data_IF_065576542993
#
_entry.id   IF_065576542993
#
_cell.length_a   1.000
_cell.length_b   1.000
_cell.length_c   1.000
_cell.angle_alpha   90.00
_cell.angle_beta   90.00
_cell.angle_gamma   90.00
#
_symmetry.space_group_name_H-M   'P 1'
#
loop_
_entity.id
_entity.type
_entity.pdbx_description
1 polymer ?
#
# COMPACT_ATOMS: atom_id res chain seq x y z
N UNK A 1 -7.81 -24.73 -0.38
CA UNK A 1 -7.78 -23.83 -1.84
C UNK A 1 -9.56 -24.42 -1.79
N UNK A 2 -10.19 -24.06 -1.35
CA UNK A 2 -12.02 -24.79 -1.59
C UNK A 2 -12.39 -23.79 -2.66
N UNK A 3 -13.08 -24.82 -3.60
CA UNK A 3 -13.75 -24.64 -4.65
C UNK A 3 -14.61 -23.18 -4.89
N UNK A 4 -14.29 -22.74 -5.86
CA UNK A 4 -15.25 -21.90 -6.87
C UNK A 4 -16.85 -21.32 -6.63
N UNK A 5 -16.99 -21.21 -5.47
CA UNK A 5 -18.37 -20.53 -5.17
C UNK A 5 -18.77 -19.28 -5.67
N UNK A 6 -19.87 -19.25 -5.92
CA UNK A 6 -20.04 -18.05 -6.35
C UNK A 6 -20.97 -17.20 -5.19
N UNK A 7 -20.09 -16.05 -5.05
CA UNK A 7 -20.92 -15.00 -4.26
C UNK A 7 -22.60 -15.07 -4.37
N UNK A 8 -22.86 -15.58 -2.69
CA UNK A 8 -24.47 -15.76 -2.71
C UNK A 8 -25.20 -14.33 -2.85
N UNK A 9 -26.37 -14.03 -2.75
CA UNK A 9 -27.50 -12.77 -3.18
C UNK A 9 -27.27 -12.08 -2.23
N UNK A 10 -26.67 -12.47 -0.82
CA UNK A 10 -26.43 -11.46 0.56
C UNK A 10 -25.37 -11.20 0.48
N UNK A 11 -24.04 -11.76 -0.08
CA UNK A 11 -22.91 -11.47 -0.48
C UNK A 11 -22.85 -10.61 -1.51
N UNK A 12 -23.65 -10.40 -2.41
CA UNK A 12 -23.72 -9.70 -3.74
C UNK A 12 -23.79 -8.34 -3.37
N UNK A 13 -25.41 -8.58 -2.64
CA UNK A 13 -25.61 -7.24 -1.83
C UNK A 13 -24.71 -6.31 -1.07
N UNK A 14 -24.09 -7.07 0.61
CA UNK A 14 -22.83 -6.35 0.72
C UNK A 14 -21.60 -5.72 -0.51
N UNK A 15 -21.49 -6.80 -1.33
CA UNK A 15 -20.75 -6.02 -2.03
C UNK A 15 -20.92 -4.76 -2.76
N UNK A 16 -22.16 -4.61 -3.49
CA UNK A 16 -22.55 -3.67 -3.71
C UNK A 16 -21.91 -2.34 -3.06
N UNK A 17 -23.08 -2.79 -1.61
CA UNK A 17 -23.04 -1.75 -0.86
C UNK A 17 -21.91 -1.18 0.17
N UNK A 18 -20.82 -2.11 0.07
CA UNK A 18 -19.01 -1.63 0.47
C UNK A 18 -18.71 -0.73 -1.06
N UNK A 19 -18.77 -1.27 -1.71
CA UNK A 19 -18.19 -0.62 -3.41
C UNK A 19 -18.96 0.65 -3.06
N UNK A 20 -19.98 0.87 -3.08
CA UNK A 20 -20.45 2.27 -2.98
C UNK A 20 -20.13 3.10 -2.04
N UNK A 21 -19.87 2.62 -0.68
CA UNK A 21 -19.70 3.02 0.47
C UNK A 21 -18.46 3.55 0.41
N UNK A 22 -16.98 2.58 -0.47
CA UNK A 22 -15.78 2.98 -0.82
C UNK A 22 -15.75 3.80 -1.43
N UNK A 23 -16.23 4.06 -2.69
CA UNK A 23 -16.40 5.20 -3.46
C UNK A 23 -16.73 6.82 -2.86
N UNK A 24 -17.30 6.55 -2.06
CA UNK A 24 -18.11 7.83 -1.44
C UNK A 24 -16.81 8.35 -0.10
N UNK A 25 -16.34 7.66 0.75
CA UNK A 25 -15.57 8.02 1.99
C UNK A 25 -14.42 7.98 1.44
N UNK A 26 -13.83 6.99 0.23
CA UNK A 26 -12.19 7.13 -0.07
C UNK A 26 -11.67 7.24 -1.20
N UNK A 27 -13.11 7.46 -2.40
CA UNK A 27 -12.56 8.17 -3.89
C UNK A 27 -12.32 6.66 -4.84
N UNK A 28 -12.42 5.35 -4.51
CA UNK A 28 -12.13 4.14 -4.75
C UNK A 28 -12.26 2.95 -4.85
N UNK A 29 -12.19 1.84 -5.20
CA UNK A 29 -13.41 0.85 -4.89
C UNK A 29 -11.97 -0.24 -4.79
N UNK A 30 -11.98 -0.92 -3.52
CA UNK A 30 -10.83 -1.89 -3.75
C UNK A 30 -11.36 -3.26 -4.51
N UNK A 31 -10.75 -3.51 -5.54
CA UNK A 31 -10.69 -4.47 -6.76
C UNK A 31 -11.11 -5.71 -6.28
N UNK A 32 -10.51 -6.12 -5.24
CA UNK A 32 -10.22 -7.70 -4.71
C UNK A 32 -11.31 -7.75 -3.79
N UNK A 33 -12.07 -6.77 -3.31
CA UNK A 33 -13.34 -6.87 -2.20
C UNK A 33 -14.08 -8.53 -2.72
N UNK A 34 -14.43 -8.77 -4.24
CA UNK A 34 -15.13 -10.01 -4.12
C UNK A 34 -14.39 -11.38 -3.82
N UNK A 35 -12.88 -11.67 -4.16
CA UNK A 35 -12.35 -12.33 -3.84
C UNK A 35 -12.23 -12.75 -2.41
N UNK A 36 -11.87 -11.40 -1.50
CA UNK A 36 -11.93 -11.42 0.10
C UNK A 36 -13.58 -11.94 0.31
N UNK A 37 -14.49 -11.87 -0.38
CA UNK A 37 -15.71 -12.41 0.28
C UNK A 37 -16.04 -13.39 -0.35
N UNK A 38 -15.30 -13.99 -1.03
CA UNK A 38 -15.29 -15.52 -1.45
C UNK A 38 -14.63 -16.39 -0.78
N UNK A 39 -13.48 -15.85 -0.75
CA UNK A 39 -12.16 -16.56 0.04
C UNK A 39 -12.67 -16.72 2.00
N UNK A 40 -13.21 -15.52 2.61
CA UNK A 40 -13.64 -15.86 4.02
C UNK A 40 -14.82 -16.06 4.20
N UNK A 41 -16.03 -15.84 3.74
CA UNK A 41 -17.24 -15.44 4.00
C UNK A 41 -17.83 -14.04 4.26
N UNK A 42 -18.74 -13.69 4.32
CA UNK A 42 -19.19 -12.55 5.22
C UNK A 42 -18.38 -12.05 6.13
N UNK A 43 -18.47 -12.78 7.35
CA UNK A 43 -17.93 -12.76 8.20
C UNK A 43 -16.55 -12.59 8.53
N UNK A 44 -15.90 -13.20 8.01
CA UNK A 44 -14.62 -13.53 8.10
C UNK A 44 -14.18 -11.75 7.30
N UNK A 45 -14.61 -11.86 5.75
CA UNK A 45 -14.46 -10.20 5.86
C UNK A 45 -15.13 -9.07 6.26
N UNK A 46 -15.52 -9.14 7.04
CA UNK A 46 -16.29 -7.72 8.17
C UNK A 46 -15.29 -7.48 9.09
N UNK A 47 -14.83 -8.95 9.68
CA UNK A 47 -13.76 -9.11 10.60
C UNK A 47 -12.81 -8.16 9.88
N UNK A 48 -11.96 -8.74 9.05
CA UNK A 48 -11.28 -8.22 8.20
C UNK A 48 -11.11 -6.61 7.70
N UNK A 49 -12.15 -6.15 7.72
CA UNK A 49 -12.33 -4.88 7.06
C UNK A 49 -12.20 -3.95 8.57
N UNK A 50 -13.16 -4.58 9.53
CA UNK A 50 -12.31 -4.05 11.08
C UNK A 50 -11.35 -3.67 11.29
N UNK A 51 -10.45 -5.37 11.38
CA UNK A 51 -9.13 -4.83 11.74
C UNK A 51 -8.03 -4.39 10.79
N UNK A 52 -8.31 -4.29 9.63
CA UNK A 52 -7.81 -3.03 8.66
C UNK A 52 -8.19 -1.43 8.92
N UNK A 53 -9.27 -0.90 9.50
CA UNK A 53 -9.38 -0.08 9.44
C UNK A 53 -8.61 0.01 10.77
N UNK A 54 -9.10 -0.81 12.09
CA UNK A 54 -7.57 -0.40 13.48
C UNK A 54 -7.03 -0.68 13.27
N UNK A 55 -5.92 -1.12 12.43
CA UNK A 55 -4.39 -1.48 12.24
C UNK A 55 -3.95 0.08 11.55
N UNK A 56 -5.00 0.33 10.30
CA UNK A 56 -4.52 1.54 9.68
C UNK A 56 -4.72 2.87 10.81
N UNK A 57 -5.74 3.38 11.55
CA UNK A 57 -6.28 4.22 12.33
C UNK A 57 -5.24 4.34 13.38
N UNK A 58 -4.80 3.04 13.92
CA UNK A 58 -3.03 3.21 15.02
C UNK A 58 -2.28 3.57 14.02
N UNK A 59 -1.99 3.32 12.92
CA UNK A 59 -0.15 3.86 11.98
C UNK A 59 -0.63 5.12 12.05
N UNK A 60 -1.54 5.42 11.08
CA UNK A 60 -2.21 7.07 10.67
C UNK A 60 -1.75 8.00 12.44
N UNK A 61 -2.36 7.27 13.64
CA UNK A 61 -2.08 8.01 14.34
C UNK A 61 -0.65 8.56 15.47
N UNK A 62 -0.25 7.38 15.00
CA UNK A 62 1.11 7.10 15.39
C UNK A 62 2.46 7.62 14.54
N UNK A 63 2.39 7.98 13.37
CA UNK A 63 3.20 7.97 11.94
C UNK A 63 2.84 9.22 11.35
N UNK A 64 1.39 9.56 11.27
CA UNK A 64 0.70 10.07 10.16
C UNK A 64 0.58 9.19 8.73
N UNK A 65 -0.57 9.77 8.10
CA UNK A 65 -0.90 9.33 7.00
C UNK A 65 -0.28 8.87 6.02
N UNK A 66 0.82 9.91 5.50
CA UNK A 66 1.53 9.91 4.91
C UNK A 66 3.01 8.58 5.16
N UNK A 67 3.62 8.87 6.40
CA UNK A 67 4.19 7.48 6.22
C UNK A 67 4.05 6.25 6.79
N UNK A 68 2.33 6.14 7.39
CA UNK A 68 1.29 5.06 7.05
C UNK A 68 1.42 4.25 5.41
N UNK A 69 1.35 5.02 4.65
CA UNK A 69 0.93 4.63 3.71
C UNK A 69 2.80 4.32 3.02
N UNK A 70 3.86 4.73 3.61
CA UNK A 70 5.08 4.24 2.77
C UNK A 70 5.14 2.74 3.96
N UNK A 71 4.91 2.59 4.96
CA UNK A 71 4.87 1.48 5.93
C UNK A 71 4.24 0.51 5.10
N UNK A 72 2.93 0.44 5.30
CA UNK A 72 1.78 -0.23 3.97
C UNK A 72 2.66 -1.02 2.70
N UNK A 73 3.06 0.16 2.16
CA UNK A 73 3.63 0.02 1.03
C UNK A 73 5.03 -1.27 1.05
N UNK A 74 5.72 -0.68 2.05
CA UNK A 74 6.66 -1.72 2.73
C UNK A 74 6.30 -3.20 2.95
N UNK A 75 5.31 -3.24 3.65
CA UNK A 75 4.47 -4.30 4.11
C UNK A 75 4.26 -5.03 2.80
N UNK A 76 3.63 -4.51 1.84
CA UNK A 76 2.92 -4.90 0.70
C UNK A 76 3.92 -5.84 -0.25
N UNK A 77 5.11 -4.90 -0.49
CA UNK A 77 6.22 -5.40 -0.78
C UNK A 77 7.21 -6.47 -0.17
N UNK A 78 7.23 -6.95 0.87
CA UNK A 78 7.73 -8.39 1.31
C UNK A 78 7.03 -9.08 1.47
N UNK A 79 5.56 -9.19 1.33
CA UNK A 79 4.53 -10.32 0.71
C UNK A 79 4.41 -10.57 -0.49
N UNK A 80 5.08 -9.79 -1.24
CA UNK A 80 5.49 -9.45 -2.84
C UNK A 80 3.72 -9.30 -3.95
N UNK A 81 3.05 -8.54 -3.00
CA UNK A 81 1.92 -7.77 -3.55
C UNK A 81 2.11 -6.60 -4.15
N UNK A 82 2.38 -6.34 -5.59
CA UNK A 82 2.29 -5.55 -6.56
C UNK A 82 1.24 -4.55 -6.35
N UNK A 83 -0.06 -5.08 -6.68
CA UNK A 83 -1.05 -4.34 -6.21
C UNK A 83 -1.19 -3.27 -5.31
N UNK A 84 -1.45 -3.77 -3.83
CA UNK A 84 -0.94 -3.37 -2.84
C UNK A 84 0.46 -2.32 -2.47
N UNK A 85 1.37 -2.61 -2.86
CA UNK A 85 2.06 -1.63 -2.94
C UNK A 85 2.58 -0.47 -3.82
N UNK A 86 1.72 -0.72 -4.95
CA UNK A 86 1.38 0.00 -5.92
C UNK A 86 0.82 1.45 -5.56
N UNK A 87 -0.36 0.90 -4.75
CA UNK A 87 -1.94 1.97 -4.08
C UNK A 87 -1.41 2.49 -3.07
N UNK A 88 -0.72 1.84 -2.19
CA UNK A 88 0.54 2.85 -0.96
C UNK A 88 1.27 3.69 -1.37
N UNK A 89 2.16 3.41 -2.19
CA UNK A 89 2.95 4.18 -3.07
C UNK A 89 2.68 5.31 -3.44
N UNK A 90 1.91 5.58 -4.41
CA UNK A 90 1.38 6.54 -5.15
C UNK A 90 0.56 6.85 -4.12
N UNK A 91 -0.47 6.64 -2.91
CA UNK A 91 -0.69 7.64 -2.18
C UNK A 91 0.43 8.27 -1.80
N UNK A 92 1.39 7.96 -0.38
CA UNK A 92 2.61 8.26 -0.39
C UNK A 92 3.20 9.06 -1.21
N UNK A 93 2.84 9.42 -2.26
CA UNK A 93 4.11 10.09 -3.31
C UNK A 93 3.39 11.32 -3.15
N UNK A 94 1.60 10.99 -3.38
CA UNK A 94 0.90 12.29 -3.29
C UNK A 94 0.99 12.85 -2.39
N UNK A 95 0.92 12.30 -1.02
CA UNK A 95 1.08 13.15 0.20
C UNK A 95 2.15 13.88 0.35
N UNK A 96 3.35 13.40 -0.22
CA UNK A 96 4.91 13.98 -0.41
C UNK A 96 4.56 15.26 -1.11
N UNK A 97 3.96 15.11 -2.32
CA UNK A 97 4.07 16.09 -3.21
C UNK A 97 3.10 17.36 -2.72
N UNK A 98 1.85 16.61 -2.31
CA UNK A 98 1.15 17.75 -1.46
C UNK A 98 1.64 18.53 -0.60
N UNK A 99 2.57 18.03 -0.03
CA UNK A 99 3.40 18.45 1.43
C UNK A 99 4.84 19.62 0.61
N UNK A 100 4.87 19.71 -0.47
CA UNK A 100 5.96 20.31 -1.71
C UNK A 100 7.31 19.64 -1.42
N UNK A 101 7.20 18.54 -0.98
CA UNK A 101 8.40 17.48 -1.14
C UNK A 101 9.05 17.13 -2.50
N UNK A 102 7.98 17.61 -3.24
CA UNK A 102 8.25 17.53 -5.08
C UNK A 102 7.99 15.90 -5.09
N UNK A 103 8.72 15.35 -6.50
CA UNK A 103 8.74 14.44 -6.53
C UNK A 103 9.27 13.16 -6.00
N UNK A 104 8.87 12.48 -5.22
CA UNK A 104 9.90 11.16 -4.67
C UNK A 104 10.40 10.61 -5.49
N UNK A 105 11.53 10.10 -5.11
CA UNK A 105 12.60 8.95 -5.68
C UNK A 105 11.91 7.80 -6.39
N UNK A 106 11.06 7.36 -6.03
CA UNK A 106 10.56 6.24 -7.08
C UNK A 106 9.44 6.19 -7.34
N UNK A 107 9.05 5.93 -8.50
CA UNK A 107 7.96 5.81 -9.63
C UNK A 107 7.39 4.73 -9.72
N UNK A 108 6.00 4.93 -9.01
CA UNK A 108 5.11 3.41 -9.21
C UNK A 108 5.35 2.15 -9.80
N UNK A 109 5.60 2.77 -11.80
CA UNK A 109 5.75 1.94 -12.69
C UNK A 109 7.08 1.52 -12.19
N UNK A 110 8.05 1.59 -11.84
CA UNK A 110 9.00 0.99 -11.46
C UNK A 110 9.02 -0.60 -10.11
N UNK A 111 7.16 -0.47 -9.87
CA UNK A 111 7.23 -1.37 -8.85
C UNK A 111 7.60 -2.98 -9.10
N UNK A 112 7.23 -3.79 -10.56
CA UNK A 112 6.92 -4.57 -11.11
C UNK A 112 8.75 -5.12 -10.91
N UNK A 113 9.63 -4.20 -11.83
CA UNK A 113 11.25 -4.32 -11.86
C UNK A 113 11.39 -4.72 -10.30
N UNK A 114 11.35 -3.77 -9.74
CA UNK A 114 11.52 -3.86 -8.17
C UNK A 114 11.18 -5.23 -7.36
N UNK A 115 9.91 -5.36 -7.50
CA UNK A 115 9.48 -6.61 -6.91
C UNK A 115 10.07 -8.21 -7.74
N UNK A 116 10.80 -7.80 -9.07
CA UNK A 116 11.65 -9.12 -9.31
C UNK A 116 12.76 -9.46 -8.60
N UNK A 117 13.00 -8.24 -7.85
CA UNK A 117 14.83 -8.25 -6.67
C UNK A 117 14.48 -8.95 -5.39
N UNK A 118 15.54 -9.37 -4.68
CA UNK A 118 15.62 -10.14 -3.34
C UNK A 118 15.26 -9.08 -2.18
N UNK A 119 14.68 -9.16 -1.57
CA UNK A 119 14.14 -7.83 -0.39
C UNK A 119 14.79 -7.46 0.03
N UNK A 120 16.67 -7.88 -0.08
CA UNK A 120 17.69 -6.79 0.84
C UNK A 120 18.02 -5.71 -0.60
N UNK A 121 17.82 -6.47 -1.81
CA UNK A 121 17.88 -5.26 -2.79
C UNK A 121 16.99 -4.76 -3.35
N UNK A 122 15.63 -4.53 -2.80
CA UNK A 122 14.59 -3.87 -2.68
C UNK A 122 14.51 -2.64 -1.55
N UNK A 123 15.39 -3.00 -0.45
CA UNK A 123 15.42 -2.14 1.40
C UNK A 123 16.95 -1.12 0.47
N UNK A 124 17.46 -2.12 -0.08
CA UNK A 124 18.97 -0.99 -0.83
C UNK A 124 18.41 0.30 -1.88
N UNK A 125 17.48 -0.23 -2.34
CA UNK A 125 16.87 0.69 -3.34
C UNK A 125 16.20 1.86 -2.56
N UNK A 126 14.84 1.35 -1.69
CA UNK A 126 14.24 2.50 -0.96
C UNK A 126 15.14 3.11 -0.02
N UNK A 127 16.09 2.76 0.76
CA UNK A 127 17.14 3.59 0.89
C UNK A 127 17.34 4.67 -0.12
N UNK A 128 17.97 4.28 -0.85
CA UNK A 128 18.69 5.16 -2.03
C UNK A 128 17.72 6.01 -2.96
N UNK A 129 16.47 5.63 -2.95
CA UNK A 129 15.55 6.61 -3.40
C UNK A 129 14.86 7.33 -2.39
N UNK A 130 14.88 7.51 -0.93
CA UNK A 130 14.84 8.14 0.08
C UNK A 130 15.30 8.51 1.08
N UNK A 131 16.51 8.71 0.49
CA UNK A 131 17.80 9.46 0.63
C UNK A 131 17.70 10.86 1.57
N UNK A 132 16.31 11.48 0.95
CA UNK A 132 16.28 12.95 1.08
C UNK A 132 16.03 12.68 2.87
N UNK A 133 16.42 14.24 3.75
CA UNK A 133 16.02 13.81 5.48
C UNK A 133 14.10 13.95 5.63
N UNK A 134 13.77 14.29 5.21
CA UNK A 134 12.45 14.75 5.17
C UNK A 134 11.88 13.01 5.82
N UNK A 135 12.92 12.33 5.02
CA UNK A 135 11.93 10.70 4.94
C UNK A 135 12.71 9.88 6.03
N UNK A 136 13.99 9.75 6.26
CA UNK A 136 14.56 9.24 7.20
C UNK A 136 13.76 8.84 8.36
N UNK A 137 12.71 9.31 9.43
CA UNK A 137 12.20 8.21 10.05
C UNK A 137 11.06 7.34 9.21
N UNK A 138 10.91 7.93 8.82
CA UNK A 138 9.83 6.85 7.65
C UNK A 138 10.73 5.51 7.15
N UNK A 139 11.78 5.97 6.66
CA UNK A 139 12.63 4.87 6.11
C UNK A 139 13.20 3.92 7.45
N UNK A 140 13.60 4.81 8.45
CA UNK A 140 13.94 3.62 9.86
C UNK A 140 12.79 2.88 9.98
N UNK A 141 11.29 2.96 10.08
CA UNK A 141 10.59 1.87 9.87
C UNK A 141 10.23 1.03 8.91
N UNK A 142 10.86 1.35 7.59
CA UNK A 142 11.23 0.64 6.76
C UNK A 142 11.72 -0.52 7.16
N UNK A 143 13.42 -0.55 7.35
CA UNK A 143 14.41 -1.02 8.24
C UNK A 143 14.03 -2.04 8.76
N UNK A 144 13.46 -1.77 9.71
CA UNK A 144 13.01 -1.98 11.18
C UNK A 144 12.07 -3.22 10.75
N UNK A 145 11.00 -2.59 9.74
CA UNK A 145 10.15 -3.72 9.04
C UNK A 145 10.39 -5.04 8.57
N UNK A 146 11.39 -4.51 7.92
CA UNK A 146 12.46 -5.62 7.34
C UNK A 146 12.97 -6.95 7.67
N UNK A 147 14.02 -5.87 8.78
CA UNK A 147 14.60 -6.90 9.68
C UNK A 147 13.26 -7.95 10.49
N UNK A 148 12.72 -7.46 10.92
CA UNK A 148 11.15 -8.42 11.44
C UNK A 148 10.71 -9.23 10.41
N UNK A 149 10.61 -9.02 9.33
CA UNK A 149 10.20 -10.11 7.80
C UNK A 149 11.21 -10.97 8.19
N UNK A 150 12.86 -10.72 8.08
CA UNK A 150 13.92 -11.39 7.50
C UNK A 150 14.47 -11.90 9.29
N UNK A 151 13.71 -11.76 10.00
CA UNK A 151 13.89 -12.96 11.80
C UNK A 151 14.84 -12.47 12.00
N UNK A 152 15.72 -11.05 11.87
CA UNK A 152 16.91 -10.19 11.80
C UNK A 152 16.95 -9.40 13.59
N UNK A 153 15.99 -9.88 14.33
CA UNK A 153 15.34 -9.15 15.56
C UNK A 153 16.59 -9.29 16.74
N UNK A 154 17.51 -7.96 16.93
CA UNK A 154 18.27 -8.01 17.80
C UNK A 154 18.44 -7.62 19.25
N UNK A 155 17.56 -6.38 18.88
CA UNK A 155 16.55 -6.27 20.21
C UNK A 155 15.54 -5.71 20.35
N UNK A 156 13.85 -5.52 21.12
CA UNK A 156 12.54 -5.07 20.71
C UNK A 156 13.02 -3.69 20.97
N UNK A 157 12.03 -2.99 19.80
CA UNK A 157 11.57 -1.68 19.56
C UNK A 157 10.25 -1.78 19.90
N UNK A 158 10.01 -0.65 20.34
CA UNK A 158 8.43 0.08 20.96
C UNK A 158 7.43 0.27 19.74
N UNK A 159 7.49 0.25 18.12
CA UNK A 159 6.65 0.20 17.36
C UNK A 159 6.85 -1.42 16.64
N UNK A 160 7.21 -2.26 17.59
CA UNK A 160 7.77 -3.50 17.07
C UNK A 160 6.55 -4.13 16.86
N UNK A 161 5.74 -4.46 18.08
CA UNK A 161 3.70 -5.10 17.54
C UNK A 161 2.93 -4.75 16.76
N UNK A 162 3.22 -2.86 16.52
CA UNK A 162 2.30 -2.47 15.46
C UNK A 162 2.82 -2.49 14.25
N UNK A 163 4.14 -2.76 13.81
CA UNK A 163 4.83 -3.05 12.28
C UNK A 163 4.17 -4.58 12.47
N UNK A 164 4.54 -5.23 13.23
CA UNK A 164 3.92 -6.73 12.86
C UNK A 164 2.44 -7.01 12.15
N UNK A 165 1.61 -6.10 13.28
CA UNK A 165 -0.09 -6.36 13.00
C UNK A 165 0.06 -5.59 11.24
N UNK A 166 0.79 -4.65 11.53
CA UNK A 166 0.85 -4.02 9.58
C UNK A 166 1.54 -5.19 8.84
N UNK A 167 2.28 -5.94 9.09
CA UNK A 167 3.01 -6.83 7.91
C UNK A 167 1.69 -8.04 8.08
N UNK A 168 1.22 -8.39 9.05
CA UNK A 168 0.28 -9.62 8.95
C UNK A 168 -1.14 -9.22 8.41
N UNK A 169 -1.31 -7.82 8.37
CA UNK A 169 -2.66 -7.42 7.69
C UNK A 169 -2.14 -7.66 6.31
N UNK A 170 -1.33 -7.28 5.89
CA UNK A 170 -0.80 -7.10 3.86
C UNK A 170 -0.62 -8.21 3.21
N UNK A 171 0.09 -9.42 4.95
CA UNK A 171 0.43 -10.67 4.26
C UNK A 171 -1.33 -11.08 3.93
N UNK A 172 -1.94 -10.97 4.64
CA UNK A 172 -3.72 -11.83 4.57
C UNK A 172 -4.20 -11.14 3.08
N UNK A 173 -3.75 -9.66 3.26
CA UNK A 173 -4.53 -8.99 1.90
C UNK A 173 -3.89 -9.85 0.50
N UNK A 174 -2.52 -9.99 0.60
CA UNK A 174 -1.88 -11.19 -0.38
C UNK A 174 -2.80 -11.73 -1.21
N UNK A 175 -3.18 -12.81 -0.63
CA UNK A 175 -4.00 -14.12 -0.55
C UNK A 175 -5.45 -14.01 -1.43
N UNK A 176 -5.41 -12.40 -1.44
CA UNK A 176 -6.93 -12.23 -2.00
C UNK A 176 -6.42 -11.18 -3.44
N UNK A 177 -5.38 -10.47 -3.10
CA UNK A 177 -4.86 -8.87 -3.94
C UNK A 177 -4.65 -10.04 -5.30
N UNK A 178 -3.75 -11.18 -5.32
CA UNK A 178 -3.44 -12.17 -6.56
C UNK A 178 -4.28 -12.17 -7.23
N UNK A 179 -5.28 -11.97 -7.30
CA UNK A 179 -6.31 -12.24 -8.43
C UNK A 179 -6.57 -10.83 -9.12
N UNK A 180 -6.21 -9.54 -8.95
CA UNK A 180 -6.17 -8.26 -9.50
C UNK A 180 -4.82 -7.89 -10.54
N UNK A 181 -4.90 -7.47 -11.36
CA UNK A 181 -4.03 -6.46 -11.81
C UNK A 181 -3.77 -5.24 -11.52
N UNK A 182 -1.80 -4.91 -11.13
CA UNK A 182 -1.16 -3.76 -10.62
C UNK A 182 -1.38 -2.65 -12.08
N UNK A 183 -1.42 -1.42 -11.95
CA UNK A 183 -1.60 -0.55 -10.57
C UNK A 183 -3.29 -0.05 -9.92
N UNK A 184 -3.23 -0.63 -8.61
CA UNK A 184 -4.46 -0.20 -7.89
C UNK A 184 -4.42 1.54 -7.92
N UNK A 185 -5.65 2.01 -7.66
CA UNK A 185 -5.33 3.71 -7.58
C UNK A 185 -4.74 3.86 -6.02
N UNK A 186 -4.48 5.05 -6.25
CA UNK A 186 -3.95 5.44 -4.87
C UNK A 186 -4.75 5.29 -3.55
N UNK A 187 -4.81 4.77 -2.58
CA UNK A 187 -5.07 4.34 -1.54
C UNK A 187 -5.48 5.54 -0.52
N UNK A 188 -6.38 5.18 0.26
CA UNK A 188 -6.79 6.54 1.40
C UNK A 188 -7.58 7.58 0.31
N UNK A 189 -7.93 8.57 1.26
CA UNK A 189 -8.75 9.77 1.18
C UNK A 189 -7.82 10.37 0.06
N UNK A 190 -6.75 10.51 0.54
CA UNK A 190 -6.27 11.45 -0.86
C UNK A 190 -6.59 10.93 -2.30
N UNK A 191 -7.25 9.61 -2.87
CA UNK A 191 -7.46 9.38 -3.68
C UNK A 191 -8.76 10.44 -4.45
N UNK A 192 -9.57 10.83 -3.12
CA UNK A 192 -10.61 12.37 -3.98
C UNK A 192 -9.82 13.28 -4.10
N UNK A 193 -8.78 14.12 -3.72
CA UNK A 193 -7.92 14.83 -4.25
C UNK A 193 -7.69 14.93 -5.81
N UNK A 194 -8.54 15.00 -6.76
CA UNK A 194 -8.62 14.90 -8.33
C UNK A 194 -7.84 16.02 -8.97
N UNK A 195 -7.99 17.27 -8.14
CA UNK A 195 -6.65 18.25 -8.96
C UNK A 195 -5.21 17.94 -8.53
N UNK A 196 -5.16 17.26 -7.33
CA UNK A 196 -3.61 16.90 -6.97
C UNK A 196 -3.18 15.87 -7.85
N UNK A 197 -3.88 14.94 -7.82
CA UNK A 197 -3.59 13.52 -8.99
C UNK A 197 -3.02 13.77 -10.31
N UNK A 198 -4.23 15.08 -11.01
CA UNK A 198 -3.72 15.34 -12.42
C UNK A 198 -2.46 16.07 -12.58
N UNK A 199 -2.04 17.28 -11.26
CA UNK A 199 -0.94 17.50 -10.94
C UNK A 199 0.30 17.07 -11.33
N UNK A 200 0.35 15.94 -10.02
CA UNK A 200 1.64 14.59 -9.89
C UNK A 200 1.17 13.94 -10.80
N UNK A 201 0.43 13.28 -11.73
CA UNK A 201 1.23 13.13 -13.00
C UNK A 201 1.28 13.32 -14.45
N UNK A 202 1.56 14.76 -14.38
CA UNK A 202 1.51 15.80 -15.55
C UNK A 202 2.87 15.98 -15.34
N UNK A 203 3.42 15.75 -13.63
CA UNK A 203 4.45 16.26 -12.95
C UNK A 203 5.68 15.21 -13.21
N UNK A 204 5.02 13.93 -13.09
CA UNK A 204 5.60 12.29 -13.14
C UNK A 204 5.97 12.17 -14.98
N UNK A 205 4.80 12.35 -15.63
CA UNK A 205 5.44 12.75 -17.16
C UNK A 205 6.08 13.34 -17.40
N UNK A 206 6.69 14.82 -17.21
CA UNK A 206 7.51 15.20 -17.43
C UNK A 206 9.17 14.67 -17.22
N UNK A 207 8.87 14.61 -15.82
CA UNK A 207 9.97 13.65 -15.37
C UNK A 207 10.62 12.51 -15.72
N UNK A 208 9.45 11.76 -16.37
CA UNK A 208 9.93 10.88 -17.46
C UNK A 208 10.29 10.93 -19.08
N UNK A 209 9.58 12.17 -19.46
CA UNK A 209 10.33 12.15 -20.84
C UNK A 209 12.17 13.08 -20.60
N UNK A 210 11.76 13.66 -19.69
CA UNK A 210 13.21 14.45 -19.42
C UNK A 210 13.76 13.20 -19.21
N UNK A 211 14.14 12.47 -18.66
CA UNK A 211 14.98 11.54 -18.43
C UNK A 211 15.33 10.90 -19.75
N UNK A 212 14.25 10.58 -20.62
CA UNK A 212 14.29 9.40 -21.64
C UNK A 212 15.09 10.64 -22.53
N UNK A 213 15.24 11.99 -22.59
CA UNK A 213 16.41 12.55 -23.47
C UNK A 213 18.06 12.35 -22.74
N UNK A 214 18.10 12.45 -21.86
CA UNK A 214 19.33 12.42 -21.03
C UNK A 214 19.90 11.11 -21.38
N UNK A 215 19.56 9.85 -21.79
CA UNK A 215 20.24 8.43 -21.95
C UNK A 215 19.94 7.96 -23.67
#
# INVERSE_FOLDING_TARGET
MSAGGRVGPVGRALLLAMRKLARLTEGYEVDFLEEALRSFGPRGFLQWVRESARVWEQMVARWGERDAHLLAAGASLWNGCAYCASGHLLAFNLHAFEAGLGLCGLDEAELPALLARTDAQVLAELERRFSHPSFAPALALVRRQYALHAGMEALQHEDDALLRRTAALYAWVNECSITVEPPAPPLGRIARKRPLREHYARARAQRRADAAQEG
#
